data_IF_820998182657
#
_entry.id   IF_820998182657
#
_cell.length_a   1.000
_cell.length_b   1.000
_cell.length_c   1.000
_cell.angle_alpha   90.00
_cell.angle_beta   90.00
_cell.angle_gamma   90.00
#
_symmetry.space_group_name_H-M   'P 1'
#
loop_
_entity.id
_entity.type
_entity.pdbx_description
1 polymer ?
#
# COMPACT_ATOMS: atom_id res chain seq x y z
N UNK A 1 -11.89 27.39 0.80
CA UNK A 1 -12.75 25.90 1.62
C UNK A 1 -11.79 24.64 0.45
N UNK A 2 -11.72 23.90 1.54
CA UNK A 2 -10.55 22.46 0.51
C UNK A 2 -12.41 21.34 0.80
N UNK A 3 -12.64 21.32 -1.04
CA UNK A 3 -13.57 20.54 -1.15
C UNK A 3 -13.71 19.16 -0.11
N UNK A 4 -14.20 18.42 0.91
CA UNK A 4 -13.94 17.41 1.57
C UNK A 4 -14.04 16.55 0.54
N UNK A 5 -15.43 16.30 -0.44
CA UNK A 5 -15.58 15.24 -0.97
C UNK A 5 -14.61 15.48 -2.03
N UNK A 6 -13.51 16.15 -2.36
CA UNK A 6 -12.66 15.95 -3.51
C UNK A 6 -11.66 15.49 -2.56
N UNK A 7 -11.38 15.71 -1.46
CA UNK A 7 -10.22 15.34 -0.44
C UNK A 7 -10.53 14.04 -0.33
N UNK A 8 -11.24 13.53 0.07
CA UNK A 8 -11.56 11.75 0.11
C UNK A 8 -11.55 11.35 -0.75
N UNK A 9 -11.62 11.69 -2.33
CA UNK A 9 -11.70 10.48 -3.52
C UNK A 9 -9.80 10.36 -3.74
N UNK A 10 -9.23 11.95 -3.63
CA UNK A 10 -7.61 11.78 -4.09
C UNK A 10 -7.35 10.69 -2.37
N UNK A 11 -7.67 10.92 -1.45
CA UNK A 11 -7.18 9.91 -0.33
C UNK A 11 -7.63 8.21 -0.51
N UNK A 12 -8.63 8.14 -0.98
CA UNK A 12 -9.11 6.89 -1.23
C UNK A 12 -8.46 6.56 -2.50
N UNK A 13 -8.20 7.37 -3.49
CA UNK A 13 -7.46 6.62 -4.44
C UNK A 13 -5.75 6.31 -4.59
N UNK A 14 -5.08 7.30 -3.59
CA UNK A 14 -3.84 6.89 -3.05
C UNK A 14 -3.85 5.76 -2.36
N UNK A 15 -4.67 5.57 -1.60
CA UNK A 15 -4.59 4.29 -0.67
C UNK A 15 -4.94 3.26 -1.32
N UNK A 16 -5.90 3.19 -2.33
CA UNK A 16 -6.19 2.27 -3.64
C UNK A 16 -4.65 1.64 -4.27
N UNK A 17 -4.06 2.64 -4.33
CA UNK A 17 -2.84 2.31 -5.51
C UNK A 17 -1.64 1.72 -4.35
N UNK A 18 -1.46 1.91 -3.01
CA UNK A 18 -0.85 1.28 -2.60
C UNK A 18 -1.19 0.05 -1.78
N UNK A 19 -2.93 -0.07 -1.66
CA UNK A 19 -3.15 -1.77 -1.61
C UNK A 19 -3.10 -2.65 -2.86
N UNK A 20 -2.53 -1.94 -4.26
CA UNK A 20 -2.45 -2.44 -5.24
C UNK A 20 -1.11 -2.83 -5.42
N UNK A 21 0.02 -2.07 -4.99
CA UNK A 21 1.41 -2.25 -4.84
C UNK A 21 1.57 -3.79 -3.93
N UNK A 22 1.79 -3.34 -2.77
CA UNK A 22 1.35 -4.56 -1.88
C UNK A 22 0.64 -5.65 -2.20
N UNK A 23 -0.34 -5.78 -2.79
CA UNK A 23 -0.66 -7.33 -3.81
C UNK A 23 0.32 -7.64 -4.71
N UNK A 24 0.61 -6.50 -5.74
CA UNK A 24 1.22 -7.13 -7.07
C UNK A 24 2.46 -7.31 -6.01
N UNK A 25 3.49 -7.00 -5.54
CA UNK A 25 4.38 -7.34 -4.72
C UNK A 25 4.61 -8.64 -3.80
N UNK A 26 3.51 -8.96 -2.87
CA UNK A 26 3.42 -9.94 -2.37
C UNK A 26 2.51 -11.02 -3.28
N UNK A 27 1.49 -11.00 -4.17
CA UNK A 27 1.24 -12.44 -4.74
C UNK A 27 1.84 -12.42 -5.94
N UNK A 28 2.31 -11.55 -6.74
CA UNK A 28 2.63 -11.75 -7.82
C UNK A 28 4.48 -11.91 -8.30
N UNK A 29 5.10 -11.06 -6.70
CA UNK A 29 6.53 -10.85 -7.38
C UNK A 29 7.09 -11.82 -6.49
N UNK A 30 6.93 -11.78 -4.72
CA UNK A 30 7.25 -12.89 -3.76
C UNK A 30 7.07 -14.64 -4.37
N UNK A 31 5.53 -14.30 -4.69
CA UNK A 31 5.54 -16.02 -4.54
C UNK A 31 5.43 -16.66 -6.09
N UNK A 32 5.91 -16.19 -7.02
CA UNK A 32 6.40 -16.64 -8.25
C UNK A 32 8.09 -16.60 -8.70
N UNK A 33 8.02 -16.20 -7.38
CA UNK A 33 9.76 -15.32 -7.58
C UNK A 33 11.17 -17.25 -7.83
N UNK A 34 10.15 -18.32 -7.57
CA UNK A 34 10.86 -19.61 -7.76
C UNK A 34 10.57 -19.57 -9.37
N UNK A 35 9.71 -19.50 -10.06
CA UNK A 35 9.75 -19.45 -11.43
C UNK A 35 10.46 -18.58 -12.21
N UNK A 36 11.51 -17.79 -11.64
CA UNK A 36 12.76 -16.95 -12.08
C UNK A 36 13.83 -17.92 -12.37
N UNK A 37 14.23 -18.72 -13.33
CA UNK A 37 15.28 -19.86 -13.57
C UNK A 37 16.54 -19.27 -13.61
N UNK A 38 16.97 -17.53 -13.62
CA UNK A 38 18.02 -17.23 -13.99
C UNK A 38 18.91 -16.97 -12.70
N UNK A 39 17.77 -16.80 -11.43
CA UNK A 39 18.37 -16.59 -10.07
C UNK A 39 19.16 -17.65 -9.42
N UNK A 40 20.08 -17.58 -8.66
CA UNK A 40 20.59 -18.52 -7.95
C UNK A 40 19.20 -18.57 -6.69
N UNK A 41 19.07 -19.21 -5.43
CA UNK A 41 18.50 -19.46 -4.17
C UNK A 41 19.17 -18.52 -3.39
N UNK A 42 20.46 -17.75 -3.62
CA UNK A 42 21.05 -17.02 -2.57
C UNK A 42 20.24 -15.33 -3.05
N UNK A 43 20.46 -15.44 -4.73
CA UNK A 43 19.74 -14.02 -5.36
C UNK A 43 17.94 -14.10 -5.23
N UNK A 44 17.65 -15.03 -4.90
CA UNK A 44 16.13 -14.99 -5.09
C UNK A 44 15.63 -14.54 -3.42
N UNK A 45 16.54 -15.08 -2.50
CA UNK A 45 16.08 -14.53 -0.84
C UNK A 45 16.72 -12.92 -0.48
N UNK A 46 17.53 -12.77 -1.56
CA UNK A 46 17.74 -11.48 -1.13
C UNK A 46 16.52 -10.38 -1.93
N UNK A 47 16.22 -10.62 -3.57
CA UNK A 47 15.12 -10.03 -3.78
C UNK A 47 13.49 -10.31 -3.25
N UNK A 48 13.61 -11.31 -2.29
CA UNK A 48 12.67 -11.57 -1.65
C UNK A 48 12.87 -10.82 -0.52
N UNK A 49 13.56 -10.64 0.11
CA UNK A 49 13.84 -9.57 1.20
C UNK A 49 13.55 -8.32 0.85
N UNK A 50 14.16 -7.75 0.09
CA UNK A 50 13.82 -6.17 -0.70
C UNK A 50 12.67 -6.06 -1.05
N UNK A 51 11.83 -6.88 -1.79
CA UNK A 51 10.48 -6.84 -2.23
C UNK A 51 9.49 -7.50 -0.58
N UNK A 52 9.52 -7.86 0.31
CA UNK A 52 9.14 -7.81 1.89
C UNK A 52 9.15 -6.44 2.27
N UNK A 53 10.19 -5.56 2.18
CA UNK A 53 10.39 -4.41 2.69
C UNK A 53 9.84 -3.39 2.22
N UNK A 54 9.74 -3.51 1.14
CA UNK A 54 8.79 -2.47 0.10
C UNK A 54 6.96 -2.55 0.31
N UNK A 55 6.90 -3.91 0.30
CA UNK A 55 5.36 -4.48 0.59
C UNK A 55 5.26 -3.75 2.16
N UNK A 56 5.84 -4.00 3.11
CA UNK A 56 6.04 -3.97 4.10
C UNK A 56 5.59 -2.07 4.28
N UNK A 57 6.15 -1.02 3.49
CA UNK A 57 6.06 0.03 3.56
C UNK A 57 4.77 0.94 2.83
N UNK A 58 4.61 0.07 1.96
CA UNK A 58 2.89 0.38 1.29
C UNK A 58 2.03 -0.27 2.32
N UNK A 59 2.28 -1.03 2.76
CA UNK A 59 0.83 -1.70 3.42
C UNK A 59 1.33 -0.63 5.03
N UNK A 60 2.09 0.32 5.11
CA UNK A 60 2.34 1.35 6.26
C UNK A 60 1.67 2.91 5.76
N UNK A 61 2.09 3.00 4.96
CA UNK A 61 1.25 4.38 3.67
C UNK A 61 -0.18 3.99 3.83
N UNK A 62 -0.75 2.66 3.54
CA UNK A 62 -2.35 2.36 3.24
C UNK A 62 -3.29 2.60 5.10
N UNK A 63 -1.69 2.31 5.88
CA UNK A 63 -2.75 2.12 6.86
C UNK A 63 -3.01 3.95 7.86
N UNK A 64 -1.46 4.94 7.21
CA UNK A 64 -1.82 5.92 7.71
C UNK A 64 -3.03 6.90 6.67
N UNK A 65 -3.11 6.96 5.41
CA UNK A 65 -4.16 6.90 4.50
C UNK A 65 -5.16 6.76 5.00
N UNK A 66 -5.87 5.36 5.74
CA UNK A 66 -6.68 4.85 6.68
C UNK A 66 -6.84 5.62 7.80
N UNK A 67 -6.20 6.49 8.32
CA UNK A 67 -6.42 7.12 9.69
C UNK A 67 -6.34 8.64 8.98
N UNK A 68 -6.25 8.94 8.31
CA UNK A 68 -6.43 10.45 7.39
C UNK A 68 -7.91 10.60 7.14
N UNK A 69 -8.03 9.58 6.55
CA UNK A 69 -9.43 9.75 6.17
C UNK A 69 -10.44 9.29 6.93
N UNK A 70 -10.28 8.92 8.17
CA UNK A 70 -10.87 8.57 9.09
C UNK A 70 -11.38 9.98 10.30
N UNK A 71 -9.97 10.72 10.11
CA UNK A 71 -9.98 11.89 10.78
C UNK A 71 -10.63 12.92 9.99
N UNK A 72 -10.94 12.87 8.43
CA UNK A 72 -11.83 13.75 7.44
C UNK A 72 -13.00 13.35 7.67
N UNK A 73 -13.74 12.03 8.21
CA UNK A 73 -14.66 11.60 8.07
C UNK A 73 -15.38 12.11 9.45
N UNK A 74 -14.68 11.78 10.72
CA UNK A 74 -15.04 12.51 11.65
C UNK A 74 -15.57 13.81 12.24
N UNK A 75 -14.33 15.16 11.79
CA UNK A 75 -14.58 16.35 11.60
C UNK A 75 -16.17 16.91 11.08
N UNK A 76 -16.74 15.73 10.74
CA UNK A 76 -18.74 15.58 10.22
C UNK A 76 -19.41 15.92 11.58
N UNK A 77 -18.87 14.81 12.56
CA UNK A 77 -19.58 14.84 13.98
C UNK A 77 -19.29 15.79 15.02
N UNK A 78 -17.98 16.92 15.08
CA UNK A 78 -17.98 18.08 16.06
C UNK A 78 -18.37 18.83 15.49
N UNK A 79 -19.01 19.10 14.23
CA UNK A 79 -19.62 20.52 13.60
C UNK A 79 -21.58 20.52 13.75
N UNK A 80 -22.22 19.35 14.33
CA UNK A 80 -22.90 19.15 14.79
C UNK A 80 -23.57 19.49 16.00
#
# INVERSE_FOLDING_TARGET
MVNKTETLKRLNKEKNYEEKITKDISYYLIDRIDLIKDLSEMEKNVVIEKLSKIATSEIKHSQILSDIIQLVMETEKDQF
#
